data_IF_919243745133
#
_entry.id   IF_919243745133
#
_cell.length_a   1.000
_cell.length_b   1.000
_cell.length_c   1.000
_cell.angle_alpha   90.00
_cell.angle_beta   90.00
_cell.angle_gamma   90.00
#
_symmetry.space_group_name_H-M   'P 1'
#
loop_
_entity.id
_entity.type
_entity.pdbx_description
1 polymer ?
#
# COMPACT_ATOMS: atom_id res chain seq x y z
N UNK A 1 30.81 -10.94 31.16
CA UNK A 1 29.86 -10.83 30.75
C UNK A 1 30.12 -9.64 29.29
N UNK A 2 30.25 -10.80 28.41
CA UNK A 2 30.48 -10.21 26.99
C UNK A 2 29.05 -9.51 26.15
N UNK A 3 29.35 -8.41 25.99
CA UNK A 3 28.09 -7.83 25.12
C UNK A 3 28.61 -7.95 23.95
N UNK A 4 27.12 -8.32 23.17
CA UNK A 4 27.32 -8.98 21.66
C UNK A 4 26.82 -7.14 20.70
N UNK A 5 28.07 -7.17 19.96
CA UNK A 5 28.42 -6.04 19.11
C UNK A 5 27.34 -5.86 18.10
N UNK A 6 26.82 -4.89 18.27
CA UNK A 6 25.84 -4.61 17.39
C UNK A 6 26.26 -4.26 15.99
N UNK A 7 26.52 -5.53 15.02
CA UNK A 7 26.88 -4.89 13.97
C UNK A 7 25.98 -4.03 12.72
N UNK A 8 26.11 -2.98 12.92
CA UNK A 8 25.32 -1.96 11.94
C UNK A 8 25.74 -2.28 10.55
N UNK A 9 25.36 -3.69 9.61
CA UNK A 9 25.80 -3.18 8.85
C UNK A 9 25.19 -2.23 7.80
N UNK A 10 25.33 -1.46 7.61
CA UNK A 10 25.43 0.01 6.41
C UNK A 10 26.52 -0.25 5.06
N UNK A 11 25.68 -0.16 4.32
CA UNK A 11 26.18 0.28 2.83
C UNK A 11 27.41 -0.74 2.56
N UNK A 12 26.67 -1.87 1.40
CA UNK A 12 27.56 -2.17 0.57
C UNK A 12 26.95 -3.78 0.03
N UNK A 13 25.63 -3.10 -0.65
CA UNK A 13 24.53 -3.98 -1.61
C UNK A 13 24.01 -3.02 -2.87
N UNK A 14 24.85 -2.12 -3.11
CA UNK A 14 24.01 -1.71 -4.19
C UNK A 14 24.94 -1.89 -5.54
N UNK A 15 25.79 -3.07 -5.70
CA UNK A 15 26.04 -3.52 -7.17
C UNK A 15 25.71 -5.20 -7.16
N UNK A 16 24.71 -5.66 -6.89
CA UNK A 16 23.79 -7.39 -6.92
C UNK A 16 23.23 -6.64 -8.10
N UNK A 17 22.57 -5.81 -7.98
CA UNK A 17 21.19 -5.39 -8.58
C UNK A 17 21.22 -3.89 -9.47
N UNK A 18 22.26 -4.18 -10.46
CA UNK A 18 21.97 -2.69 -11.35
C UNK A 18 20.56 -3.16 -12.41
N UNK A 19 20.32 -4.24 -12.30
CA UNK A 19 19.02 -4.29 -13.38
C UNK A 19 17.62 -3.90 -12.72
N UNK A 20 17.43 -3.58 -11.44
CA UNK A 20 16.53 -3.18 -10.25
C UNK A 20 16.96 -1.83 -10.15
N UNK A 21 15.77 -0.50 -10.40
CA UNK A 21 15.27 0.33 -10.01
C UNK A 21 14.84 0.50 -8.84
N UNK A 22 15.17 0.67 -7.89
CA UNK A 22 14.22 0.98 -6.42
C UNK A 22 13.96 2.25 -6.45
N UNK A 23 12.57 2.59 -6.21
CA UNK A 23 12.08 4.17 -5.81
C UNK A 23 12.77 4.32 -4.43
N UNK A 24 12.72 5.76 -4.02
CA UNK A 24 13.58 6.43 -3.20
C UNK A 24 12.94 5.87 -1.51
N UNK A 25 12.54 5.17 -1.35
CA UNK A 25 11.65 4.40 -0.16
C UNK A 25 11.64 2.86 -0.38
N UNK A 26 11.51 2.81 -1.22
CA UNK A 26 11.65 1.04 -1.64
C UNK A 26 12.72 0.09 -1.02
N UNK A 27 12.56 -0.98 -0.32
CA UNK A 27 13.43 -1.87 0.63
C UNK A 27 13.36 -3.15 -0.08
N UNK A 28 14.40 -3.98 -0.46
CA UNK A 28 14.59 -4.88 -0.25
C UNK A 28 14.04 -5.81 0.71
N UNK A 29 13.25 -6.52 0.60
CA UNK A 29 12.55 -7.64 1.92
C UNK A 29 12.84 -8.76 1.99
N UNK A 30 13.29 -9.58 0.18
CA UNK A 30 13.79 -11.02 0.37
C UNK A 30 14.01 -10.67 -1.27
N UNK A 31 15.43 -11.35 -1.71
CA UNK A 31 16.32 -11.59 -3.26
C UNK A 31 16.94 -13.21 -3.10
N UNK A 32 16.12 -13.96 -3.95
CA UNK A 32 17.19 -15.08 -3.75
C UNK A 32 16.99 -15.55 -5.26
N UNK A 33 17.70 -16.86 -5.79
CA UNK A 33 18.30 -17.16 -6.94
C UNK A 33 17.66 -18.76 -6.80
N UNK A 34 17.08 -19.23 -7.90
CA UNK A 34 16.83 -20.59 -7.70
C UNK A 34 17.52 -21.70 -7.21
N UNK A 35 17.08 -22.41 -6.30
CA UNK A 35 17.68 -23.63 -5.73
C UNK A 35 18.74 -24.68 -6.37
N UNK A 36 19.92 -24.52 -5.93
CA UNK A 36 21.13 -25.42 -6.58
C UNK A 36 20.61 -27.04 -6.86
N UNK A 37 19.76 -27.51 -5.69
CA UNK A 37 19.20 -28.91 -6.15
C UNK A 37 17.58 -29.16 -7.18
N UNK A 38 16.89 -27.65 -7.63
CA UNK A 38 16.20 -28.08 -8.97
C UNK A 38 17.27 -28.54 -10.21
N UNK A 39 17.92 -28.76 -10.21
CA UNK A 39 18.80 -28.85 -11.13
C UNK A 39 19.17 -30.39 -11.34
N UNK A 40 18.78 -31.12 -9.77
CA UNK A 40 18.69 -32.70 -9.44
C UNK A 40 18.09 -33.11 -10.65
N UNK A 41 16.85 -33.09 -10.84
CA UNK A 41 16.09 -33.54 -12.24
C UNK A 41 16.80 -34.01 -13.45
N UNK A 42 17.18 -32.46 -13.74
CA UNK A 42 17.85 -32.19 -15.19
C UNK A 42 18.84 -33.30 -15.11
N UNK A 43 19.57 -33.66 -14.15
CA UNK A 43 20.81 -34.22 -14.08
C UNK A 43 20.44 -35.92 -14.22
N UNK A 44 19.60 -36.59 -13.55
CA UNK A 44 19.22 -37.50 -13.22
C UNK A 44 18.41 -38.03 -14.70
N UNK A 45 17.84 -37.33 -15.46
CA UNK A 45 17.47 -37.41 -16.95
C UNK A 45 18.72 -37.16 -17.75
N UNK A 46 18.92 -35.90 -17.93
CA UNK A 46 19.98 -35.60 -19.16
C UNK A 46 21.40 -36.54 -18.76
N UNK A 47 21.87 -36.99 -17.47
CA UNK A 47 22.94 -38.22 -17.60
C UNK A 47 23.40 -39.32 -18.34
N UNK A 48 21.94 -39.61 -18.40
CA UNK A 48 21.51 -41.11 -19.42
C UNK A 48 21.47 -40.99 -20.33
N UNK A 49 20.86 -40.01 -21.18
CA UNK A 49 20.66 -39.52 -22.51
C UNK A 49 21.91 -38.26 -23.03
N UNK A 50 23.07 -38.33 -22.38
CA UNK A 50 23.92 -37.71 -22.84
C UNK A 50 25.00 -38.79 -23.39
N UNK A 51 24.64 -40.07 -23.38
CA UNK A 51 25.26 -40.82 -24.10
C UNK A 51 25.38 -41.20 -25.47
N UNK A 52 23.79 -40.74 -25.69
CA UNK A 52 23.31 -40.58 -27.49
C UNK A 52 23.41 -38.83 -27.49
N UNK A 53 23.92 -38.39 -27.32
CA UNK A 53 24.65 -36.37 -27.45
C UNK A 53 22.79 -35.94 -27.27
N UNK A 54 21.64 -36.48 -26.41
CA UNK A 54 20.25 -35.57 -26.65
C UNK A 54 20.50 -35.14 -25.32
N UNK A 55 21.53 -35.62 -24.36
CA UNK A 55 20.90 -35.32 -22.84
C UNK A 55 21.86 -33.65 -22.51
N UNK A 56 22.81 -33.48 -23.66
CA UNK A 56 23.52 -32.35 -23.15
C UNK A 56 22.57 -30.52 -23.53
N UNK A 57 21.82 -30.85 -24.59
CA UNK A 57 21.19 -29.72 -24.50
C UNK A 57 20.12 -29.70 -23.52
N UNK A 58 19.87 -30.76 -22.46
CA UNK A 58 19.00 -30.87 -21.44
C UNK A 58 19.94 -29.89 -20.15
N UNK A 59 20.68 -30.37 -20.17
CA UNK A 59 21.67 -29.93 -18.84
C UNK A 59 22.31 -28.74 -19.26
N UNK A 60 22.54 -28.02 -20.26
CA UNK A 60 23.17 -26.65 -20.53
C UNK A 60 21.86 -25.99 -20.63
N UNK A 61 20.52 -26.34 -21.07
CA UNK A 61 19.20 -25.30 -20.70
C UNK A 61 19.22 -25.25 -19.08
N UNK A 62 19.04 -26.26 -18.89
CA UNK A 62 19.00 -26.25 -17.04
C UNK A 62 19.84 -25.36 -16.54
N UNK A 63 21.09 -25.44 -16.69
CA UNK A 63 22.25 -24.62 -16.35
C UNK A 63 22.05 -23.25 -16.53
N UNK A 64 21.88 -23.20 -17.41
CA UNK A 64 22.14 -21.69 -18.15
C UNK A 64 20.42 -20.69 -17.45
N UNK A 65 19.42 -21.48 -17.59
CA UNK A 65 18.03 -20.83 -17.12
C UNK A 65 18.59 -20.66 -15.26
N UNK A 66 19.08 -21.71 -14.87
CA UNK A 66 19.71 -21.33 -12.87
C UNK A 66 20.21 -20.26 -12.97
N UNK A 67 21.32 -20.41 -13.59
CA UNK A 67 21.96 -18.53 -13.79
C UNK A 67 22.02 -17.68 -14.20
N UNK A 68 21.05 -17.45 -15.02
CA UNK A 68 20.12 -16.60 -15.50
C UNK A 68 18.68 -15.97 -14.57
N UNK A 69 18.45 -16.51 -14.00
CA UNK A 69 17.14 -16.21 -13.22
C UNK A 69 17.24 -15.45 -11.96
N UNK A 70 16.86 -14.82 -11.54
CA UNK A 70 16.76 -13.55 -10.32
C UNK A 70 15.22 -13.54 -9.59
N UNK A 71 14.83 -13.51 -7.99
CA UNK A 71 13.70 -13.40 -7.58
C UNK A 71 14.02 -12.07 -6.50
N UNK A 72 13.05 -11.17 -6.81
CA UNK A 72 13.51 -10.11 -5.52
C UNK A 72 12.13 -10.31 -5.30
N UNK A 73 11.68 -9.39 -4.02
CA UNK A 73 11.01 -9.11 -3.86
C UNK A 73 10.91 -7.77 -2.71
N UNK A 74 10.19 -6.69 -2.60
CA UNK A 74 10.42 -5.51 -1.86
C UNK A 74 9.68 -5.00 -1.43
N UNK A 75 9.43 -4.07 -0.61
CA UNK A 75 8.41 -3.15 0.27
C UNK A 75 7.22 -2.92 -1.04
N UNK A 76 7.35 -2.66 -2.11
CA UNK A 76 6.68 -1.92 -3.12
C UNK A 76 6.35 -3.11 -4.65
N UNK A 77 6.89 -4.02 -4.88
CA UNK A 77 7.07 -5.07 -5.69
C UNK A 77 7.09 -6.15 -5.72
N UNK A 78 6.99 -7.09 -6.27
CA UNK A 78 7.63 -8.90 -7.24
C UNK A 78 8.36 -8.14 -8.52
N UNK A 79 9.30 -8.31 -8.38
CA UNK A 79 10.54 -8.69 -9.50
C UNK A 79 10.75 -10.12 -10.09
N UNK A 80 10.73 -10.33 -11.26
CA UNK A 80 11.73 -11.46 -11.91
C UNK A 80 12.32 -11.07 -13.04
N UNK A 81 13.82 -11.41 -13.05
CA UNK A 81 14.44 -11.62 -14.18
C UNK A 81 14.60 -12.53 -14.58
N UNK A 82 14.64 -13.11 -15.75
CA UNK A 82 15.03 -14.33 -16.81
C UNK A 82 15.42 -13.91 -17.67
N UNK A 83 16.83 -14.46 -18.49
CA UNK A 83 17.10 -15.02 -19.90
C UNK A 83 18.26 -15.03 -20.29
N UNK A 84 18.72 -15.80 -20.92
CA UNK A 84 20.26 -16.44 -21.12
C UNK A 84 20.82 -15.76 -22.38
N UNK A 85 19.85 -15.14 -23.57
CA UNK A 85 20.40 -14.46 -24.31
C UNK A 85 20.26 -12.97 -24.26
N UNK A 86 18.67 -12.71 -23.90
CA UNK A 86 17.96 -11.98 -24.14
C UNK A 86 17.67 -11.93 -22.61
N UNK A 87 17.81 -10.32 -21.93
CA UNK A 87 17.02 -9.98 -20.52
C UNK A 87 15.16 -9.78 -20.65
N UNK A 88 14.69 -10.39 -19.89
CA UNK A 88 13.25 -10.35 -19.51
C UNK A 88 12.92 -10.11 -17.69
N UNK A 89 12.82 -8.36 -17.82
CA UNK A 89 12.64 -8.02 -16.59
C UNK A 89 10.42 -7.97 -16.19
N UNK A 90 10.49 -8.47 -15.27
CA UNK A 90 8.95 -8.66 -14.98
C UNK A 90 8.84 -8.00 -13.89
N UNK A 91 7.79 -6.79 -13.55
CA UNK A 91 7.69 -6.60 -12.47
C UNK A 91 5.76 -6.01 -11.98
N UNK A 92 5.69 -6.76 -10.76
CA UNK A 92 4.40 -7.08 -10.19
C UNK A 92 3.66 -6.25 -8.78
N UNK A 93 3.54 -4.95 -8.98
CA UNK A 93 2.78 -4.13 -8.08
C UNK A 93 1.85 -5.56 -7.00
N UNK A 94 2.11 -4.99 -5.83
CA UNK A 94 0.91 -5.81 -4.97
C UNK A 94 -0.51 -5.50 -4.94
N UNK A 95 -0.52 -4.30 -5.28
CA UNK A 95 -2.18 -3.48 -5.49
C UNK A 95 -3.04 -4.70 -6.66
N UNK A 96 -1.55 -5.31 -7.24
CA UNK A 96 -2.42 -6.35 -8.88
C UNK A 96 -2.29 -7.38 -8.30
N UNK A 97 -2.06 -8.15 -7.18
CA UNK A 97 -2.10 -9.75 -6.81
C UNK A 97 -3.09 -9.57 -6.66
N UNK A 98 -3.86 -10.83 -7.16
CA UNK A 98 -5.30 -11.45 -6.24
C UNK A 98 -4.70 -12.30 -5.58
N UNK A 99 -4.21 -13.52 -6.09
CA UNK A 99 -3.86 -14.79 -5.28
C UNK A 99 -2.60 -14.94 -5.71
N UNK A 100 -1.93 -15.85 -4.22
CA UNK A 100 -0.57 -16.30 -4.40
C UNK A 100 -0.99 -17.97 -4.16
N UNK A 101 -0.14 -18.53 -4.88
CA UNK A 101 -0.03 -20.16 -4.43
C UNK A 101 0.89 -20.78 -4.66
N UNK A 102 1.37 -22.06 -3.60
CA UNK A 102 2.76 -22.75 -3.94
C UNK A 102 2.42 -24.04 -4.49
N UNK A 103 3.41 -24.80 -5.04
CA UNK A 103 3.50 -26.05 -4.86
C UNK A 103 5.27 -26.64 -5.16
N UNK A 104 4.98 -27.98 -4.58
CA UNK A 104 6.41 -28.35 -4.24
C UNK A 104 6.40 -30.12 -5.32
N UNK A 105 7.21 -30.35 -5.86
CA UNK A 105 7.40 -31.11 -6.05
C UNK A 105 7.69 -32.31 -5.04
N UNK A 106 7.68 -33.63 -5.47
CA UNK A 106 8.19 -34.81 -4.20
C UNK A 106 9.93 -34.35 -3.59
N UNK A 107 10.70 -34.01 -4.51
CA UNK A 107 12.01 -34.28 -4.89
C UNK A 107 11.99 -32.55 -3.75
N UNK A 108 10.98 -31.50 -4.47
CA UNK A 108 11.08 -29.74 -3.79
C UNK A 108 10.76 -30.14 -2.43
N UNK A 109 9.71 -31.01 -1.72
CA UNK A 109 9.38 -31.10 -0.56
C UNK A 109 10.39 -31.44 0.05
N UNK A 110 11.07 -32.78 -0.19
CA UNK A 110 12.80 -33.37 0.22
C UNK A 110 13.52 -32.48 0.62
N UNK A 111 13.35 -31.55 -0.02
CA UNK A 111 14.75 -30.85 -0.46
C UNK A 111 14.65 -28.80 0.04
N UNK A 112 13.26 -28.87 0.50
CA UNK A 112 12.48 -27.76 0.97
C UNK A 112 12.73 -26.65 0.25
N UNK A 113 12.20 -26.92 -1.23
CA UNK A 113 12.15 -26.13 -2.60
C UNK A 113 11.04 -25.96 -3.04
N UNK A 114 10.34 -25.28 -3.94
CA UNK A 114 9.17 -24.92 -4.54
C UNK A 114 8.91 -23.96 -5.95
N UNK A 115 7.73 -23.65 -6.24
CA UNK A 115 7.62 -22.85 -7.09
C UNK A 115 6.25 -22.03 -6.47
N UNK A 116 6.47 -20.99 -6.86
CA UNK A 116 5.36 -19.71 -5.95
C UNK A 116 4.76 -19.36 -7.37
N UNK A 117 3.44 -19.49 -7.29
CA UNK A 117 2.71 -18.43 -8.49
C UNK A 117 1.33 -17.95 -8.36
N UNK A 118 1.93 -16.55 -8.89
CA UNK A 118 1.64 -15.09 -8.69
C UNK A 118 0.28 -15.06 -9.17
N UNK A 119 -0.92 -14.40 -9.37
CA UNK A 119 -2.10 -14.29 -9.91
C UNK A 119 -2.64 -12.76 -10.06
N UNK A 120 -2.74 -12.40 -10.82
CA UNK A 120 -2.91 -10.71 -11.36
C UNK A 120 -4.37 -10.35 -11.59
N UNK A 121 -5.03 -9.27 -11.19
CA UNK A 121 -6.01 -8.57 -11.52
C UNK A 121 -5.88 -7.62 -13.13
N UNK A 122 -6.58 -9.06 -13.83
CA UNK A 122 -6.92 -8.79 -15.30
C UNK A 122 -5.96 -9.61 -16.44
N UNK A 123 -5.04 -10.75 -15.41
CA UNK A 123 -4.70 -11.66 -16.48
C UNK A 123 -5.22 -12.88 -16.45
N UNK A 124 -5.48 -13.99 -17.70
CA UNK A 124 -5.80 -15.03 -17.17
C UNK A 124 -5.26 -16.30 -16.96
N UNK A 125 -4.25 -15.75 -15.78
CA UNK A 125 -3.75 -17.02 -14.84
C UNK A 125 -2.35 -16.37 -14.22
N UNK A 126 -1.33 -17.45 -14.22
CA UNK A 126 -0.07 -17.37 -13.31
C UNK A 126 0.06 -16.02 -14.38
N UNK A 127 0.62 -15.01 -14.10
CA UNK A 127 1.28 -13.41 -14.72
C UNK A 127 2.52 -13.56 -13.66
N UNK A 128 3.11 -14.08 -12.86
CA UNK A 128 4.42 -14.15 -12.37
C UNK A 128 4.57 -15.93 -11.48
N UNK A 129 6.07 -16.71 -11.67
CA UNK A 129 6.28 -17.59 -11.15
C UNK A 129 7.75 -17.14 -10.71
N UNK A 130 7.75 -17.71 -9.29
CA UNK A 130 8.95 -17.52 -8.77
C UNK A 130 9.00 -19.01 -8.60
N UNK A 131 10.11 -19.47 -9.22
CA UNK A 131 10.42 -21.67 -9.44
C UNK A 131 11.87 -21.70 -8.85
N UNK A 132 11.59 -22.55 -8.18
CA UNK A 132 12.17 -23.56 -7.23
C UNK A 132 13.02 -22.69 -6.07
N UNK A 133 12.10 -21.64 -5.50
CA UNK A 133 12.74 -20.86 -4.21
C UNK A 133 12.71 -21.40 -3.03
N UNK A 134 13.60 -21.00 -2.45
CA UNK A 134 13.69 -22.07 -0.83
C UNK A 134 11.99 -21.86 0.02
N UNK A 135 12.03 -22.72 0.60
CA UNK A 135 10.93 -22.01 1.46
C UNK A 135 9.78 -21.63 0.92
N UNK A 136 8.89 -22.38 -0.15
CA UNK A 136 8.00 -21.38 -0.66
C UNK A 136 6.45 -20.90 -0.13
N UNK A 137 6.58 -21.88 1.49
CA UNK A 137 5.58 -21.44 2.54
C UNK A 137 5.93 -20.36 2.86
N UNK A 138 7.06 -20.27 3.30
CA UNK A 138 7.40 -18.62 3.75
C UNK A 138 7.58 -17.67 2.96
N UNK A 139 7.54 -17.84 1.81
CA UNK A 139 7.85 -16.98 0.47
C UNK A 139 6.09 -16.16 0.57
N UNK A 140 5.16 -17.28 0.28
CA UNK A 140 3.99 -17.01 0.39
C UNK A 140 3.54 -16.22 1.65
N UNK A 141 3.85 -16.84 2.55
CA UNK A 141 3.02 -15.98 3.74
C UNK A 141 3.59 -14.61 4.21
N UNK A 142 5.04 -14.14 3.51
CA UNK A 142 5.71 -13.21 3.23
C UNK A 142 4.53 -12.36 2.43
N UNK A 143 4.85 -12.88 1.21
CA UNK A 143 3.90 -11.67 0.15
C UNK A 143 2.51 -11.21 0.36
N UNK A 144 1.86 -12.45 1.16
CA UNK A 144 0.45 -12.57 1.77
C UNK A 144 0.38 -11.49 2.83
N UNK A 145 1.33 -11.57 3.56
CA UNK A 145 1.54 -10.76 5.10
C UNK A 145 1.23 -9.04 4.24
N UNK A 146 2.50 -8.96 2.85
CA UNK A 146 2.61 -6.95 2.93
C UNK A 146 1.12 -6.92 1.69
N UNK A 147 0.53 -7.75 1.22
CA UNK A 147 -0.71 -7.18 0.43
C UNK A 147 -1.74 -7.42 1.71
N UNK A 148 -2.16 -7.89 2.84
CA UNK A 148 -2.97 -7.68 4.17
C UNK A 148 -2.49 -6.21 4.33
N UNK A 149 -1.39 -5.95 5.13
CA UNK A 149 -0.78 -5.09 5.35
C UNK A 149 -0.88 -3.18 4.60
N UNK A 150 -1.12 -3.87 3.32
CA UNK A 150 -1.37 -2.50 2.60
C UNK A 150 -2.65 -2.28 2.27
N UNK A 151 -3.60 -3.19 2.29
CA UNK A 151 -4.80 -3.27 2.06
C UNK A 151 -5.36 -2.61 3.67
N UNK A 152 -5.03 -3.06 5.07
CA UNK A 152 -5.50 -2.40 6.20
C UNK A 152 -4.98 -1.02 6.12
N UNK A 153 -3.86 -0.56 5.49
CA UNK A 153 -3.45 1.00 5.62
C UNK A 153 -4.13 1.71 4.44
N UNK A 154 -4.76 1.25 3.71
CA UNK A 154 -5.73 1.81 2.44
C UNK A 154 -6.95 2.51 3.50
N UNK A 155 -7.45 1.37 3.91
CA UNK A 155 -8.86 1.03 4.25
C UNK A 155 -8.66 2.24 5.83
N UNK A 156 -7.61 2.43 6.60
CA UNK A 156 -7.51 2.79 7.86
C UNK A 156 -7.33 4.57 7.34
N UNK A 157 -6.97 4.69 6.17
CA UNK A 157 -6.77 6.53 5.90
C UNK A 157 -7.97 6.44 4.91
N UNK A 158 -8.74 6.06 4.47
CA UNK A 158 -10.24 6.39 3.99
C UNK A 158 -11.03 6.25 5.20
N UNK A 159 -11.11 5.71 6.46
CA UNK A 159 -12.30 5.94 7.37
C UNK A 159 -11.87 7.30 7.93
N UNK A 160 -10.53 7.69 7.79
CA UNK A 160 -9.70 8.42 8.72
C UNK A 160 -10.20 9.96 7.21
N UNK A 161 -10.30 10.13 6.70
CA UNK A 161 -10.52 11.17 5.51
C UNK A 161 -12.07 11.30 5.55
N UNK A 162 -12.78 10.61 5.63
CA UNK A 162 -14.82 10.25 6.06
C UNK A 162 -14.83 10.91 7.09
N UNK A 163 -14.13 10.49 8.62
CA UNK A 163 -14.35 11.35 9.54
C UNK A 163 -13.61 12.89 9.67
N UNK A 164 -12.63 13.28 9.31
CA UNK A 164 -12.43 14.61 9.00
C UNK A 164 -13.05 15.42 8.21
N UNK A 165 -13.77 15.15 7.31
CA UNK A 165 -15.35 15.38 5.89
C UNK A 165 -16.10 15.62 7.00
N UNK A 166 -16.90 14.98 7.55
CA UNK A 166 -17.65 15.09 8.76
C UNK A 166 -17.60 16.18 9.92
N UNK A 167 -16.78 16.07 10.18
CA UNK A 167 -16.17 16.97 11.62
C UNK A 167 -16.22 18.50 10.92
N UNK A 168 -15.36 18.87 9.86
CA UNK A 168 -14.97 19.64 9.28
C UNK A 168 -16.24 20.25 8.48
N UNK A 169 -17.74 19.88 7.97
CA UNK A 169 -19.01 20.01 7.86
C UNK A 169 -19.29 20.51 9.32
N UNK A 170 -18.82 19.68 10.34
CA UNK A 170 -19.45 20.54 11.91
C UNK A 170 -19.21 21.61 12.40
N UNK A 171 -18.06 21.78 11.88
CA UNK A 171 -17.44 23.43 12.12
C UNK A 171 -17.99 24.65 11.21
N UNK A 172 -17.97 23.96 9.74
CA UNK A 172 -18.98 25.16 9.13
C UNK A 172 -19.82 25.65 9.83
N UNK A 173 -20.62 24.78 9.86
CA UNK A 173 -21.97 24.61 10.48
C UNK A 173 -22.14 25.36 11.57
N UNK A 174 -21.27 25.05 12.38
CA UNK A 174 -21.55 26.05 14.25
C UNK A 174 -20.91 27.59 13.56
N UNK A 175 -19.69 27.50 12.98
CA UNK A 175 -19.05 28.95 12.23
C UNK A 175 -20.18 29.55 11.84
N UNK A 176 -20.95 29.32 10.78
CA UNK A 176 -21.92 29.81 10.43
C UNK A 176 -23.37 30.34 11.43
N UNK A 177 -23.76 29.43 12.44
CA UNK A 177 -24.82 29.44 12.65
C UNK A 177 -24.38 31.01 13.79
N UNK A 178 -22.66 31.21 14.13
CA UNK A 178 -22.61 32.25 15.20
C UNK A 178 -21.87 33.30 14.01
N UNK A 179 -22.07 33.34 12.83
CA UNK A 179 -21.74 34.42 12.19
C UNK A 179 -23.53 35.01 11.91
N UNK A 180 -24.51 34.08 12.11
CA UNK A 180 -25.84 34.61 12.09
C UNK A 180 -26.35 35.07 13.00
N UNK A 181 -25.75 34.82 14.33
CA UNK A 181 -26.36 35.79 15.60
C UNK A 181 -25.94 37.22 15.50
N UNK A 182 -24.32 37.19 15.48
CA UNK A 182 -23.47 38.44 15.24
C UNK A 182 -24.30 38.98 14.18
N UNK A 183 -24.79 39.14 13.14
CA UNK A 183 -25.60 39.79 12.42
C UNK A 183 -26.85 40.72 13.39
N UNK A 184 -27.53 39.29 14.00
CA UNK A 184 -28.77 40.09 14.42
C UNK A 184 -28.76 40.80 15.64
N UNK A 185 -27.31 40.74 16.67
CA UNK A 185 -27.07 41.66 17.52
C UNK A 185 -26.87 42.78 17.21
N UNK A 186 -26.04 42.99 16.01
CA UNK A 186 -25.61 44.28 15.22
C UNK A 186 -26.87 45.05 15.09
N UNK A 187 -28.09 44.00 14.03
CA UNK A 187 -29.41 44.85 13.85
C UNK A 187 -30.26 45.27 15.18
N UNK A 188 -30.10 44.63 16.09
CA UNK A 188 -31.12 45.53 17.14
C UNK A 188 -30.45 46.50 18.06
N UNK A 189 -29.12 47.11 17.88
CA UNK A 189 -27.99 47.70 18.57
C UNK A 189 -28.59 49.15 17.93
N UNK A 190 -28.42 49.02 16.47
CA UNK A 190 -29.28 50.29 16.09
C UNK A 190 -30.44 51.04 15.83
N UNK A 191 -31.70 50.03 16.39
CA UNK A 191 -33.19 50.59 16.55
C UNK A 191 -33.10 50.99 18.17
N UNK A 192 -32.45 50.45 19.26
CA UNK A 192 -32.56 51.11 19.99
C UNK A 192 -31.87 52.78 20.87
N UNK A 193 -30.68 52.94 19.53
CA UNK A 193 -30.14 54.16 19.46
C UNK A 193 -31.09 55.72 18.98
N UNK A 194 -32.58 55.25 18.75
CA UNK A 194 -33.29 56.16 17.87
C UNK A 194 -34.14 56.62 18.59
N UNK A 195 -34.42 56.19 20.04
CA UNK A 195 -35.46 56.63 20.58
C UNK A 195 -35.40 57.21 22.05
N UNK A 196 -34.32 57.88 22.00
CA UNK A 196 -33.82 58.99 22.83
C UNK A 196 -33.73 60.37 22.56
N UNK A 197 -34.29 60.99 21.95
CA UNK A 197 -34.64 62.20 21.69
C UNK A 197 -35.52 63.45 21.54
N UNK A 198 -36.42 62.64 22.70
CA UNK A 198 -37.17 64.04 22.32
C UNK A 198 -38.21 64.44 23.96
N UNK A 199 -37.47 65.00 25.06
CA UNK A 199 -38.15 65.40 25.88
C UNK A 199 -38.11 67.40 25.62
N UNK A 200 -39.12 67.73 25.04
CA UNK A 200 -40.03 69.00 25.80
C UNK A 200 -41.48 69.10 26.50
N UNK A 201 -41.26 68.73 27.86
CA UNK A 201 -41.38 70.49 28.70
C UNK A 201 -42.19 71.02 28.38
N UNK A 202 -43.25 71.48 29.06
CA UNK A 202 -44.41 72.42 29.25
C UNK A 202 -45.70 72.70 28.94
N UNK A 203 -46.89 72.60 29.13
CA UNK A 203 -47.57 73.65 29.56
C UNK A 203 -49.28 73.31 30.36
N UNK A 204 -49.04 73.22 31.41
CA UNK A 204 -50.41 73.35 32.06
C UNK A 204 -51.24 74.35 32.19
N UNK A 205 -52.39 74.29 31.46
CA UNK A 205 -53.83 75.12 31.71
C UNK A 205 -54.88 74.39 31.91
N UNK A 206 -55.29 73.64 32.74
CA UNK A 206 -56.91 74.34 33.33
C UNK A 206 -58.25 74.44 32.62
N UNK A 207 -58.95 73.78 32.19
CA UNK A 207 -60.47 74.18 32.62
C UNK A 207 -61.19 72.90 32.71
N UNK A 208 -61.95 72.62 33.95
CA UNK A 208 -63.11 72.71 33.99
C UNK A 208 -64.73 72.13 33.34
N UNK A 209 -64.88 71.19 33.94
CA UNK A 209 -66.41 71.02 34.64
C UNK A 209 -67.55 70.41 33.23
N UNK A 210 -67.98 69.87 33.47
CA UNK A 210 -70.06 69.65 33.66
C UNK A 210 -70.65 69.03 32.06
N UNK A 211 -71.13 68.84 31.56
CA UNK A 211 -71.81 67.77 32.65
C UNK A 211 -73.04 66.92 30.97
N UNK A 212 -73.48 65.98 31.29
CA UNK A 212 -74.46 65.50 31.23
C UNK A 212 -75.05 64.58 30.04
N UNK A 213 -74.94 63.12 30.21
CA UNK A 213 -77.24 62.55 30.01
C UNK A 213 -77.30 61.98 29.21
N UNK A 214 -77.65 60.81 29.37
CA UNK A 214 -78.49 59.75 28.01
C UNK A 214 -77.38 59.12 26.98
#
# INVERSE_FOLDING_TARGET
MDSPSTTTTTLTESNDFDWLTLDGDEEILWADTPHPYSLVPAFIVGVPLSIVLVGIPILVSAYLTYQNTNYVVTSAALYKKTGVLSRSVQRIEFDKVQDTSYRQTFFGAQFGYGTVDISTAGGSGVELSFQNVADPQQLQTLINGRIRRRDSRSTDGDDKTAVLDDILGELRAIRQAVEDESTTDAAATDDATFERGEVRETSRTNQTNETDDR
#
